data_IF_478793080934
#
_entry.id   IF_478793080934
#
_cell.length_a   1.000
_cell.length_b   1.000
_cell.length_c   1.000
_cell.angle_alpha   90.00
_cell.angle_beta   90.00
_cell.angle_gamma   90.00
#
_symmetry.space_group_name_H-M   'P 1'
#
loop_
_entity.id
_entity.type
_entity.pdbx_description
1 polymer ?
#
# COMPACT_ATOMS: atom_id res chain seq x y z
N UNK A 1 11.40 -8.78 7.50
CA UNK A 1 11.27 -8.40 6.31
C UNK A 1 13.09 -7.48 5.79
N UNK A 2 13.70 -7.83 4.92
CA UNK A 2 14.62 -7.13 5.18
C UNK A 2 14.89 -5.42 4.21
N UNK A 3 14.83 -4.09 5.70
CA UNK A 3 15.26 -3.42 5.11
C UNK A 3 16.37 -2.95 3.99
N UNK A 4 15.91 -2.62 2.86
CA UNK A 4 16.91 -2.25 1.74
C UNK A 4 17.90 -1.22 1.77
N UNK A 5 16.87 -0.20 2.27
CA UNK A 5 17.42 0.91 2.29
C UNK A 5 16.82 1.90 3.26
N UNK A 6 17.60 2.51 4.24
CA UNK A 6 16.78 3.78 4.86
C UNK A 6 17.27 5.00 5.15
N UNK A 7 16.42 6.28 5.41
CA UNK A 7 16.94 7.64 5.25
C UNK A 7 16.17 8.71 6.06
N UNK A 8 16.92 9.33 7.24
CA UNK A 8 16.05 10.27 7.39
C UNK A 8 16.89 10.15 9.27
N UNK A 9 16.06 11.14 9.78
CA UNK A 9 16.24 11.41 11.10
C UNK A 9 15.29 12.45 11.52
N UNK A 10 14.95 13.05 12.80
CA UNK A 10 14.11 13.86 13.94
C UNK A 10 13.94 14.97 12.85
N UNK A 11 15.66 15.37 12.28
CA UNK A 11 15.31 17.19 12.20
C UNK A 11 16.14 17.23 10.63
N UNK A 12 16.42 15.47 10.03
CA UNK A 12 15.85 15.78 8.40
C UNK A 12 15.07 16.05 7.51
N UNK A 13 15.14 17.54 6.74
CA UNK A 13 14.56 17.88 5.65
C UNK A 13 14.79 16.78 4.32
N UNK A 14 14.11 15.61 3.75
CA UNK A 14 14.12 15.26 3.09
C UNK A 14 13.72 16.16 1.89
N UNK A 15 14.58 16.82 1.16
CA UNK A 15 13.95 17.60 -0.11
C UNK A 15 13.28 16.99 -1.63
N UNK A 16 13.29 17.39 -2.88
CA UNK A 16 12.44 16.77 -3.83
C UNK A 16 14.01 16.30 -4.97
N UNK A 17 15.02 16.88 -4.40
CA UNK A 17 15.97 16.61 -5.32
C UNK A 17 16.71 15.38 -4.41
N UNK A 18 17.06 15.53 -3.26
CA UNK A 18 17.10 14.32 -2.25
C UNK A 18 16.38 13.04 -2.74
N UNK A 19 14.67 13.05 -2.44
CA UNK A 19 13.93 11.96 -3.14
C UNK A 19 14.16 11.34 -4.12
N UNK A 20 14.87 12.03 -5.51
CA UNK A 20 15.35 12.13 -6.58
C UNK A 20 16.33 10.99 -6.77
N UNK A 21 17.33 11.38 -6.04
CA UNK A 21 18.46 10.80 -5.51
C UNK A 21 18.55 9.56 -5.02
N UNK A 22 17.53 9.71 -4.25
CA UNK A 22 17.31 7.94 -3.68
C UNK A 22 16.52 7.58 -3.88
N UNK A 23 15.74 7.82 -4.74
CA UNK A 23 14.82 6.73 -5.88
C UNK A 23 15.49 6.00 -6.72
N UNK A 24 16.12 7.09 -7.62
CA UNK A 24 17.11 6.56 -8.00
C UNK A 24 18.33 5.53 -7.87
N UNK A 25 19.36 5.73 -7.12
CA UNK A 25 20.01 4.92 -6.38
C UNK A 25 19.11 3.15 -6.27
N UNK A 26 18.51 3.87 -5.34
CA UNK A 26 17.24 2.52 -5.20
C UNK A 26 16.89 1.54 -6.42
N UNK A 27 16.04 2.46 -6.78
CA UNK A 27 15.83 1.29 -7.89
C UNK A 27 16.72 1.16 -9.39
N UNK A 28 17.55 1.87 -9.87
CA UNK A 28 18.46 1.29 -10.40
C UNK A 28 19.65 0.12 -9.95
N UNK A 29 20.43 0.82 -8.94
CA UNK A 29 21.68 0.18 -8.61
C UNK A 29 20.92 -0.89 -7.48
N UNK A 30 20.18 -0.32 -6.61
CA UNK A 30 19.85 -1.71 -5.71
C UNK A 30 18.87 -3.22 -6.23
N UNK A 31 17.68 -2.71 -7.48
CA UNK A 31 16.87 -3.40 -7.39
C UNK A 31 16.53 -3.84 -8.89
N UNK A 32 17.99 -3.41 -9.44
CA UNK A 32 18.70 -3.91 -10.75
C UNK A 32 17.99 -3.66 -12.04
N UNK A 33 17.21 -2.35 -11.90
CA UNK A 33 16.76 -1.67 -12.78
C UNK A 33 15.17 -1.71 -13.13
N UNK A 34 14.44 -0.85 -13.33
CA UNK A 34 12.92 -0.62 -13.67
C UNK A 34 12.18 -0.70 -15.09
N UNK A 35 13.32 -1.22 -16.05
CA UNK A 35 12.66 -1.08 -17.52
C UNK A 35 11.49 -2.06 -17.60
N UNK A 36 10.80 -3.18 -16.98
CA UNK A 36 9.89 -3.65 -17.01
C UNK A 36 8.42 -3.35 -17.27
N UNK A 37 7.88 -4.46 -17.03
CA UNK A 37 6.17 -3.83 -16.95
C UNK A 37 6.30 -3.73 -14.79
N UNK A 38 5.81 -2.68 -15.03
CA UNK A 38 5.73 -2.16 -13.27
C UNK A 38 4.53 -1.55 -12.89
N UNK A 39 4.36 -1.81 -11.57
CA UNK A 39 2.91 -1.58 -10.82
C UNK A 39 3.46 -0.50 -9.61
N UNK A 40 2.84 0.96 -9.36
CA UNK A 40 2.83 1.11 -8.45
C UNK A 40 1.43 1.67 -7.75
N UNK A 41 1.21 1.18 -6.55
CA UNK A 41 0.32 1.11 -5.56
C UNK A 41 0.39 2.29 -4.63
N UNK A 42 0.17 3.17 -5.14
CA UNK A 42 0.20 4.52 -4.58
C UNK A 42 -1.01 4.76 -3.22
N UNK A 43 -1.32 5.35 -1.97
CA UNK A 43 -2.51 5.75 -1.83
C UNK A 43 -3.74 6.62 -2.26
N UNK A 44 -4.81 6.80 -2.53
CA UNK A 44 -5.58 8.13 -2.69
C UNK A 44 -5.65 9.25 -2.91
N UNK A 45 -6.56 10.02 -3.50
CA UNK A 45 -6.38 11.27 -3.31
C UNK A 45 -6.95 11.90 -1.39
N UNK A 46 -7.24 11.25 -0.42
CA UNK A 46 -7.65 11.79 0.98
C UNK A 46 -5.92 11.54 1.75
N UNK A 47 -5.09 11.14 1.02
CA UNK A 47 -3.80 11.34 1.17
C UNK A 47 -2.64 12.26 0.38
N UNK A 48 -2.93 13.09 -0.18
CA UNK A 48 -2.63 14.47 -0.78
C UNK A 48 -1.18 14.83 -0.46
N UNK A 49 -1.22 15.31 0.86
CA UNK A 49 0.12 15.61 1.26
C UNK A 49 1.36 14.52 2.17
N UNK A 50 0.79 13.28 1.54
CA UNK A 50 1.68 12.26 1.67
C UNK A 50 2.82 12.40 0.91
N UNK A 51 3.06 13.15 -0.36
CA UNK A 51 4.26 12.92 -1.32
C UNK A 51 4.06 11.91 -1.63
N UNK A 52 3.38 10.74 -2.13
CA UNK A 52 3.10 10.01 -2.45
C UNK A 52 2.68 10.16 -3.95
N UNK A 53 2.09 11.18 -4.39
CA UNK A 53 2.01 11.60 -5.89
C UNK A 53 3.25 12.26 -6.24
N UNK A 54 4.03 12.75 -5.41
CA UNK A 54 5.65 13.06 -6.15
C UNK A 54 6.23 12.05 -6.24
N UNK A 55 6.54 10.76 -5.16
CA UNK A 55 7.22 9.95 -5.39
C UNK A 55 6.76 9.28 -6.53
N UNK A 56 5.54 8.86 -6.91
CA UNK A 56 5.25 8.12 -8.02
C UNK A 56 5.68 9.26 -9.56
N UNK A 57 5.65 10.11 -9.30
CA UNK A 57 6.06 10.82 -10.38
C UNK A 57 7.90 11.17 -10.80
N UNK A 58 8.33 10.74 -9.73
CA UNK A 58 9.42 9.91 -9.52
C UNK A 58 10.32 8.67 -9.73
N UNK A 59 9.63 7.72 -9.43
CA UNK A 59 9.68 6.68 -10.16
C UNK A 59 9.30 7.08 -11.28
N UNK A 60 7.98 6.80 -11.97
CA UNK A 60 7.68 7.47 -13.44
C UNK A 60 8.97 7.87 -14.70
N UNK A 61 9.39 9.19 -13.78
CA UNK A 61 10.61 9.45 -15.03
C UNK A 61 11.99 8.92 -14.54
N UNK A 62 12.17 7.77 -13.72
CA UNK A 62 12.87 6.92 -13.62
C UNK A 62 13.08 5.82 -14.95
N UNK A 63 11.15 5.64 -14.85
CA UNK A 63 11.11 4.21 -15.81
C UNK A 63 11.34 4.66 -16.73
N UNK A 64 10.82 6.04 -17.77
CA UNK A 64 11.19 6.51 -18.89
C UNK A 64 12.73 6.61 -18.99
N UNK A 65 13.90 6.91 -18.02
CA UNK A 65 15.34 6.85 -18.61
C UNK A 65 15.79 5.14 -19.03
N UNK A 66 14.69 4.71 -18.34
CA UNK A 66 14.99 2.97 -18.50
C UNK A 66 14.32 2.47 -19.55
N UNK A 67 13.95 3.06 -20.40
CA UNK A 67 13.17 2.73 -21.63
C UNK A 67 11.99 1.68 -21.28
N UNK A 68 11.26 1.78 -20.19
CA UNK A 68 10.12 1.03 -19.26
C UNK A 68 9.13 0.28 -20.20
N UNK A 69 8.75 -0.78 -20.43
CA UNK A 69 7.17 -1.14 -21.70
C UNK A 69 5.80 -1.16 -20.88
N UNK A 70 5.75 -0.90 -19.36
CA UNK A 70 4.61 -0.43 -19.20
C UNK A 70 4.82 -0.27 -17.84
N UNK A 71 3.95 1.23 -17.21
CA UNK A 71 3.62 1.74 -16.31
C UNK A 71 2.32 1.69 -15.69
N UNK A 72 1.74 0.79 -14.49
CA UNK A 72 0.75 0.77 -13.95
C UNK A 72 0.55 1.77 -13.13
N UNK A 73 -0.60 2.30 -12.69
CA UNK A 73 -1.12 3.18 -11.19
C UNK A 73 -2.08 2.31 -10.75
N UNK A 74 -2.40 1.87 -9.38
CA UNK A 74 -3.85 1.01 -8.95
C UNK A 74 -3.64 2.09 -7.55
N UNK A 75 -4.49 3.01 -7.29
CA UNK A 75 -4.80 3.67 -6.31
C UNK A 75 -5.11 3.10 -5.30
N UNK A 76 -4.65 2.38 -4.19
CA UNK A 76 -5.17 2.13 -2.53
C UNK A 76 -6.23 2.49 -2.06
N UNK A 77 -7.43 2.41 -2.91
CA UNK A 77 -8.48 3.05 -2.63
C UNK A 77 -9.27 2.73 -0.98
N UNK A 78 -9.18 1.40 -0.68
CA UNK A 78 -9.70 0.59 -0.18
C UNK A 78 -11.45 0.70 -0.16
N UNK A 79 -12.74 1.17 0.35
CA UNK A 79 -13.69 0.91 0.40
C UNK A 79 -14.16 2.32 -0.48
N UNK A 80 -13.19 3.30 -0.59
CA UNK A 80 -13.12 4.84 -1.34
C UNK A 80 -14.09 4.82 -2.76
N UNK A 81 -14.92 5.83 -3.17
CA UNK A 81 -14.81 5.97 -4.41
C UNK A 81 -13.32 5.67 -5.40
N UNK A 82 -13.70 5.36 -6.72
CA UNK A 82 -12.23 5.70 -7.39
C UNK A 82 -12.10 6.79 -7.88
N UNK A 83 -10.88 7.23 -8.06
CA UNK A 83 -10.43 8.50 -8.21
C UNK A 83 -10.85 8.88 -9.58
N UNK A 84 -11.54 10.44 -9.53
CA UNK A 84 -11.91 11.04 -11.11
C UNK A 84 -10.59 11.26 -11.56
N UNK A 85 -10.33 11.37 -12.58
CA UNK A 85 -9.34 12.35 -13.34
C UNK A 85 -8.47 13.55 -13.54
N UNK A 86 -9.93 14.38 -12.46
CA UNK A 86 -9.46 15.29 -11.74
C UNK A 86 -8.59 15.58 -10.49
N UNK A 87 -9.20 14.30 -9.52
CA UNK A 87 -8.34 14.02 -8.50
C UNK A 87 -7.00 13.06 -8.78
N UNK A 88 -6.66 12.43 -10.03
CA UNK A 88 -5.82 11.82 -10.02
C UNK A 88 -4.81 12.64 -10.96
N UNK A 89 -5.19 13.71 -11.71
CA UNK A 89 -4.73 15.09 -11.77
C UNK A 89 -3.44 15.75 -11.05
N UNK A 90 -4.73 15.87 -9.70
CA UNK A 90 -4.03 16.59 -8.96
C UNK A 90 -2.85 16.22 -8.36
N UNK A 91 -3.25 14.80 -8.00
CA UNK A 91 -2.48 13.61 -7.10
C UNK A 91 -1.27 13.53 -7.41
N UNK A 92 -1.22 13.29 -9.25
CA UNK A 92 -0.33 12.63 -9.64
C UNK A 92 0.42 13.47 -11.00
N UNK A 93 0.05 14.73 -11.19
CA UNK A 93 0.06 15.62 -12.29
C UNK A 93 -0.14 14.80 -13.96
N UNK A 94 0.88 14.99 -15.18
CA UNK A 94 0.94 14.68 -15.65
C UNK A 94 2.50 13.04 -16.13
N UNK A 95 1.24 12.37 -16.04
CA UNK A 95 2.22 10.98 -16.48
C UNK A 95 0.89 10.22 -17.71
N UNK A 96 1.59 11.04 -18.69
CA UNK A 96 1.16 10.72 -20.26
C UNK A 96 1.10 9.06 -20.79
N UNK A 97 2.20 7.99 -20.13
CA UNK A 97 2.55 6.93 -20.40
C UNK A 97 1.95 5.91 -19.24
N UNK A 98 1.29 6.76 -18.58
CA UNK A 98 0.83 5.49 -17.30
C UNK A 98 -0.42 5.20 -17.53
N UNK A 99 -1.25 3.86 -17.33
CA UNK A 99 -2.19 3.23 -16.94
C UNK A 99 -2.83 3.19 -16.01
N UNK A 100 -4.00 4.32 -16.14
CA UNK A 100 -4.19 3.81 -14.44
C UNK A 100 -5.87 3.20 -14.05
N UNK A 101 -5.53 2.47 -12.84
CA UNK A 101 -6.59 1.52 -12.72
C UNK A 101 -7.60 1.66 -11.78
N UNK A 102 -9.07 1.09 -11.65
CA UNK A 102 -9.17 1.57 -10.37
C UNK A 102 -9.31 0.35 -9.63
N UNK A 103 -9.17 0.27 -8.08
CA UNK A 103 -9.90 -0.89 -7.06
C UNK A 103 -10.90 -1.38 -7.20
N UNK A 104 -11.64 -2.34 -7.29
CA UNK A 104 -13.15 -2.59 -7.17
C UNK A 104 -13.14 -3.51 -5.94
N UNK A 105 -13.38 -3.13 -4.91
CA UNK A 105 -13.26 -3.60 -3.78
C UNK A 105 -14.21 -4.94 -3.05
N UNK A 106 -15.50 -4.72 -4.36
CA UNK A 106 -16.15 -6.11 -4.42
C UNK A 106 -16.29 -6.76 -5.26
N UNK A 107 -15.66 -6.38 -6.33
CA UNK A 107 -15.39 -7.74 -7.85
C UNK A 107 -14.02 -7.58 -8.20
N UNK A 108 -13.28 -8.23 -8.35
CA UNK A 108 -12.10 -7.79 -9.22
C UNK A 108 -10.96 -8.21 -8.45
N UNK A 109 -11.59 -9.30 -7.13
CA UNK A 109 -10.17 -9.72 -6.58
C UNK A 109 -9.85 -11.12 -6.74
N UNK A 110 -8.44 -11.29 -6.38
CA UNK A 110 -7.99 -13.10 -6.37
C UNK A 110 -7.68 -13.16 -4.71
N UNK A 111 -8.15 -14.53 -4.50
CA UNK A 111 -8.45 -15.36 -3.33
C UNK A 111 -6.67 -15.41 -3.19
N UNK A 112 -6.14 -15.38 -1.86
CA UNK A 112 -4.88 -15.47 -1.65
C UNK A 112 -4.84 -16.66 -0.81
N UNK A 113 -5.75 -16.68 0.46
CA UNK A 113 -6.26 -18.08 1.33
C UNK A 113 -7.20 -16.98 2.40
N UNK A 114 -6.43 -17.85 4.14
CA UNK A 114 -7.29 -17.23 5.18
C UNK A 114 -6.38 -16.81 6.18
N UNK A 115 -6.78 -16.20 6.85
CA UNK A 115 -6.37 -16.28 8.58
C UNK A 115 -7.41 -16.72 9.01
N UNK A 116 -7.04 -17.90 10.09
CA UNK A 116 -7.81 -18.97 10.56
C UNK A 116 -8.09 -18.42 11.86
N UNK A 117 -9.31 -18.68 12.44
CA UNK A 117 -9.84 -17.98 13.60
C UNK A 117 -9.13 -18.36 15.01
N UNK A 118 -8.52 -19.67 15.17
CA UNK A 118 -7.62 -19.99 16.36
C UNK A 118 -6.58 -18.62 16.96
N UNK A 119 -5.82 -17.58 15.39
CA UNK A 119 -4.73 -17.27 15.21
C UNK A 119 -5.65 -15.77 15.79
N UNK A 120 -6.68 -15.53 14.93
CA UNK A 120 -7.65 -14.02 15.41
C UNK A 120 -8.04 -14.23 17.07
N UNK A 121 -8.42 -15.33 17.17
CA UNK A 121 -8.76 -15.34 18.78
C UNK A 121 -7.97 -15.18 19.67
N UNK A 122 -6.67 -15.63 19.26
CA UNK A 122 -5.15 -15.71 20.00
C UNK A 122 -4.66 -14.09 19.91
N UNK A 123 -4.36 -13.41 18.96
CA UNK A 123 -3.64 -12.11 18.57
C UNK A 123 -5.21 -11.06 19.63
N UNK A 124 -5.69 -11.57 19.17
CA UNK A 124 -7.22 -10.70 20.28
C UNK A 124 -7.42 -11.06 21.90
N UNK A 125 -6.76 -12.00 21.91
CA UNK A 125 -6.65 -12.26 23.49
C UNK A 125 -8.30 -13.15 23.82
N UNK A 126 -8.84 -13.50 23.32
CA UNK A 126 -10.02 -14.16 22.86
C UNK A 126 -11.33 -13.41 22.50
N UNK A 127 -10.88 -11.91 22.42
CA UNK A 127 -12.36 -11.22 22.12
C UNK A 127 -13.10 -11.65 20.70
N UNK A 128 -12.68 -12.18 19.32
CA UNK A 128 -13.11 -12.34 18.40
C UNK A 128 -12.59 -13.84 17.82
N UNK A 129 -13.34 -14.07 17.14
CA UNK A 129 -12.77 -15.89 16.76
C UNK A 129 -13.30 -16.45 15.87
N UNK A 130 -13.33 -15.53 14.43
CA UNK A 130 -13.83 -16.02 13.12
C UNK A 130 -12.75 -15.97 11.94
N UNK A 131 -12.61 -16.92 11.21
CA UNK A 131 -11.75 -16.59 9.91
C UNK A 131 -11.81 -15.62 9.17
N UNK A 132 -10.68 -15.26 8.77
CA UNK A 132 -10.90 -13.77 7.39
C UNK A 132 -10.30 -14.53 6.47
N UNK A 133 -10.87 -13.89 5.19
CA UNK A 133 -11.05 -14.23 3.76
C UNK A 133 -9.74 -13.19 3.37
N UNK A 134 -8.40 -14.01 3.05
CA UNK A 134 -7.34 -12.54 2.44
C UNK A 134 -7.50 -12.53 0.28
N UNK A 135 -8.11 -11.50 0.26
CA UNK A 135 -7.82 -11.13 -0.98
C UNK A 135 -7.48 -9.97 -1.48
N UNK A 136 -7.22 -9.29 -2.76
CA UNK A 136 -5.96 -8.64 -3.10
C UNK A 136 -6.51 -8.15 -4.62
N UNK A 137 -6.75 -7.05 -5.32
CA UNK A 137 -6.81 -6.55 -6.72
C UNK A 137 -5.98 -7.42 -7.37
N UNK A 138 -6.88 -8.47 -8.62
CA UNK A 138 -6.30 -9.56 -9.09
C UNK A 138 -5.11 -9.12 -9.75
N UNK A 139 -4.82 -7.90 -10.15
CA UNK A 139 -4.07 -7.01 -11.10
C UNK A 139 -2.18 -7.00 -10.29
N UNK A 140 -2.46 -6.86 -9.18
CA UNK A 140 -1.29 -7.33 -8.01
C UNK A 140 -1.19 -9.28 -8.37
N UNK A 141 -1.55 -9.98 -8.50
CA UNK A 141 -1.16 -11.34 -8.62
C UNK A 141 -1.24 -11.94 -9.86
N UNK A 142 -2.01 -11.52 -10.92
CA UNK A 142 -2.74 -12.28 -12.58
C UNK A 142 -1.61 -11.02 -13.25
N UNK A 143 -1.21 -9.84 -12.84
CA UNK A 143 -1.23 -8.79 -13.49
C UNK A 143 1.20 -9.20 -14.36
N UNK A 144 1.33 -10.19 -13.75
CA UNK A 144 2.67 -10.49 -14.32
C UNK A 144 3.73 -8.84 -14.45
N UNK A 145 3.78 -8.14 -13.14
CA UNK A 145 4.48 -7.26 -12.63
C UNK A 145 5.85 -7.86 -12.79
N UNK A 146 6.91 -7.16 -13.02
CA UNK A 146 8.22 -7.30 -12.46
C UNK A 146 8.86 -6.65 -11.42
N UNK A 147 7.73 -5.74 -10.87
CA UNK A 147 7.75 -5.17 -9.79
C UNK A 147 7.09 -4.31 -9.77
N UNK A 148 6.25 -4.28 -8.42
CA UNK A 148 4.86 -3.87 -7.15
C UNK A 148 5.85 -2.95 -6.39
N UNK A 149 5.69 -1.48 -6.86
CA UNK A 149 6.00 -0.47 -5.54
C UNK A 149 4.81 -0.21 -4.54
N UNK A 150 4.63 -0.50 -3.76
CA UNK A 150 3.58 0.23 -2.70
C UNK A 150 3.68 1.57 -1.92
N UNK A 151 3.39 2.25 -2.17
CA UNK A 151 3.81 3.93 -2.10
C UNK A 151 2.91 4.31 -0.48
N UNK A 152 3.19 4.76 0.42
CA UNK A 152 2.89 5.62 1.64
C UNK A 152 3.53 6.05 2.57
N UNK A 153 2.48 6.75 3.32
CA UNK A 153 3.29 7.64 4.28
C UNK A 153 2.82 6.62 5.63
N UNK A 154 3.61 6.35 6.92
CA UNK A 154 3.89 5.97 8.37
C UNK A 154 2.92 6.58 8.89
N UNK A 155 1.66 6.56 9.78
CA UNK A 155 1.14 7.72 10.19
C UNK A 155 0.71 7.16 11.60
N UNK A 156 0.42 7.14 12.78
CA UNK A 156 -0.87 6.92 13.84
C UNK A 156 -1.98 6.43 13.21
N UNK A 157 -2.34 5.26 13.23
CA UNK A 157 -3.83 5.11 13.10
C UNK A 157 -5.17 4.12 13.82
N UNK A 158 -6.07 4.41 13.83
CA UNK A 158 -6.58 3.97 14.84
C UNK A 158 -6.95 2.42 15.04
N UNK A 159 -7.13 2.07 13.34
CA UNK A 159 -7.57 0.56 13.22
C UNK A 159 -6.38 -0.72 13.08
N UNK A 160 -5.65 -0.06 12.53
CA UNK A 160 -4.44 -0.64 12.30
C UNK A 160 -2.90 -0.62 13.18
N UNK A 161 -2.92 0.48 14.05
CA UNK A 161 -2.26 1.11 14.74
C UNK A 161 -0.83 2.06 14.50
N UNK A 162 -0.70 1.50 13.09
CA UNK A 162 0.25 2.02 12.47
C UNK A 162 -0.55 2.39 11.12
N UNK A 163 -0.45 3.19 10.00
CA UNK A 163 -1.03 3.28 8.51
C UNK A 163 0.22 2.58 7.60
N UNK A 164 -0.05 1.93 6.30
CA UNK A 164 0.64 1.85 5.38
C UNK A 164 1.48 0.36 5.51
N UNK A 165 2.19 -0.17 5.10
CA UNK A 165 3.17 -1.44 4.67
C UNK A 165 1.58 -2.51 4.02
N UNK A 166 1.80 -3.22 5.00
CA UNK A 166 0.84 -4.44 4.36
C UNK A 166 -0.69 -4.07 4.19
N UNK A 167 -0.96 -2.92 5.02
CA UNK A 167 -2.38 -2.10 4.90
C UNK A 167 -2.52 -1.75 3.95
N UNK A 168 -2.17 -1.27 3.33
CA UNK A 168 -1.80 -0.64 1.53
C UNK A 168 -2.09 -1.47 0.55
N UNK A 169 -1.99 -2.29 0.88
CA UNK A 169 -2.45 -3.80 -0.10
C UNK A 169 -3.21 -4.60 0.40
N UNK A 170 -3.51 -4.86 1.69
CA UNK A 170 -4.59 -5.93 2.49
C UNK A 170 -5.76 -5.27 2.60
N UNK A 171 -5.72 -4.03 2.74
CA UNK A 171 -6.95 -2.99 2.63
C UNK A 171 -6.85 -1.54 1.73
N UNK A 172 -6.05 -1.23 1.76
CA UNK A 172 -6.30 -0.59 0.24
C UNK A 172 -6.40 -1.19 -1.05
N UNK A 173 -6.01 -2.44 -1.68
CA UNK A 173 -6.72 -3.45 -2.76
C UNK A 173 -7.21 -4.51 -2.20
N UNK A 174 -7.79 -4.66 -1.06
CA UNK A 174 -8.77 -5.70 -0.58
C UNK A 174 -9.63 -5.97 -0.65
N UNK A 175 -10.45 -6.90 -0.11
CA UNK A 175 -11.85 -7.04 -0.28
C UNK A 175 -12.62 -6.94 0.99
N UNK A 176 -13.84 -6.73 0.85
CA UNK A 176 -14.76 -6.57 1.79
C UNK A 176 -14.63 -7.46 3.64
N UNK A 177 -14.33 -9.05 3.13
CA UNK A 177 -14.07 -9.37 4.20
C UNK A 177 -12.85 -9.48 4.95
N UNK A 178 -11.54 -8.85 4.17
CA UNK A 178 -10.43 -8.57 5.11
C UNK A 178 -10.59 -6.74 5.80
N UNK A 179 -11.27 -6.52 5.01
CA UNK A 179 -11.69 -4.68 5.16
C UNK A 179 -12.34 -4.58 6.87
N UNK A 180 -13.72 -5.43 6.44
CA UNK A 180 -14.26 -5.26 7.70
C UNK A 180 -14.31 -6.14 8.87
N UNK A 181 -13.62 -7.31 9.01
CA UNK A 181 -13.01 -7.99 9.91
C UNK A 181 -11.81 -7.55 10.53
N UNK A 182 -11.21 -6.86 9.75
CA UNK A 182 -9.93 -6.50 10.25
C UNK A 182 -10.22 -5.15 11.42
N UNK A 183 -11.30 -4.26 10.61
CA UNK A 183 -12.18 -3.44 11.65
C UNK A 183 -12.54 -3.56 12.67
N UNK A 184 -13.37 -4.95 12.82
CA UNK A 184 -14.29 -5.13 13.97
C UNK A 184 -13.67 -5.96 14.44
N UNK A 185 -11.74 -6.62 14.44
CA UNK A 185 -10.50 -6.87 15.35
C UNK A 185 -10.33 -5.53 16.26
N UNK A 186 -9.42 -4.72 15.14
CA UNK A 186 -9.39 -3.30 15.70
C UNK A 186 -10.35 -2.66 16.81
N UNK A 187 -11.42 -2.71 16.60
CA UNK A 187 -12.28 -2.14 17.63
C UNK A 187 -12.77 -2.78 18.43
N UNK A 188 -12.62 -4.31 18.49
CA UNK A 188 -12.54 -5.43 19.93
C UNK A 188 -11.74 -5.13 20.81
N UNK A 189 -10.49 -5.12 19.70
CA UNK A 189 -9.40 -4.81 21.16
C UNK A 189 -9.16 -3.56 21.45
N UNK A 190 -10.04 -2.41 20.58
CA UNK A 190 -9.78 -1.28 21.89
C UNK A 190 -8.99 -0.07 21.10
N UNK A 191 -9.20 1.03 20.97
CA UNK A 191 -8.22 1.88 20.32
C UNK A 191 -7.00 2.45 21.15
N UNK A 192 -7.04 2.12 22.77
CA UNK A 192 -5.73 2.39 23.86
C UNK A 192 -4.71 1.24 23.34
N UNK A 193 -5.23 -0.14 23.16
CA UNK A 193 -4.25 -0.85 22.32
C UNK A 193 -3.88 -0.86 20.72
N UNK A 194 -4.26 -0.02 19.90
CA UNK A 194 -4.37 -0.06 18.38
C UNK A 194 -3.36 1.34 18.21
N UNK A 195 -3.89 2.70 18.62
CA UNK A 195 -3.47 3.82 17.97
C UNK A 195 -1.83 4.07 17.98
N UNK A 196 -1.30 4.10 17.34
CA UNK A 196 0.21 4.49 16.94
C UNK A 196 1.32 3.98 17.36
N UNK A 197 0.47 2.26 17.84
CA UNK A 197 1.49 1.00 18.29
C UNK A 197 1.34 0.53 16.52
N UNK A 198 2.96 -0.21 16.83
CA UNK A 198 3.41 -1.31 15.75
C UNK A 198 3.02 -2.19 15.82
N UNK A 199 3.02 -2.64 17.13
CA UNK A 199 2.53 -4.21 17.16
C UNK A 199 1.19 -4.53 17.66
N UNK A 200 0.08 -4.50 16.51
CA UNK A 200 -1.36 -4.83 17.17
C UNK A 200 -1.77 -6.21 16.89
N UNK A 201 -3.23 -6.38 17.17
CA UNK A 201 -3.60 -7.76 16.56
C UNK A 201 -3.86 -7.64 15.17
N UNK A 202 -4.64 -6.52 14.40
CA UNK A 202 -4.35 -6.15 13.31
C UNK A 202 -3.51 -6.01 12.42
N UNK A 203 -2.03 -5.67 13.31
CA UNK A 203 -0.84 -5.76 12.18
C UNK A 203 -0.29 -7.34 12.26
N UNK A 204 -0.77 -8.18 13.54
CA UNK A 204 -0.44 -9.48 13.49
C UNK A 204 -0.90 -10.23 12.50
N UNK A 205 -2.48 -10.37 12.03
CA UNK A 205 -2.83 -10.49 10.84
C UNK A 205 -2.58 -10.12 9.91
N UNK A 206 -2.18 -9.10 9.77
CA UNK A 206 -1.77 -8.32 8.20
C UNK A 206 -0.21 -8.66 8.18
N UNK A 207 0.42 -9.16 9.34
CA UNK A 207 1.41 -9.94 8.80
C UNK A 207 1.99 -11.32 8.47
N UNK A 208 0.69 -12.29 9.21
CA UNK A 208 0.26 -13.49 8.72
C UNK A 208 -0.23 -13.71 7.03
N UNK A 209 -1.08 -12.64 7.06
CA UNK A 209 -1.67 -12.67 5.60
C UNK A 209 -1.03 -12.44 4.38
#
# INVERSE_FOLDING_TARGET
>A
MATYFAYGSQNTVITTEKKCELLHDLLLDQLGGIGGKILVVPPDITRLPSNAGELTKIIYQIWLETRGKQFDILPAIGTHTPMTKSQIKTMFGDLNQANYHDHNWRAGLSQLGQVPSHLVSEVSNGKVDYDISVAVNRRIVEGEYDLILSIGQVIPHEVAGMANGFKNILIGTGGQEMINKSHFLGAADGIERMLGRTNTSVRQIFNYA
#
